data_IF_085189309746
#
_entry.id   IF_085189309746
#
_cell.length_a   1.000
_cell.length_b   1.000
_cell.length_c   1.000
_cell.angle_alpha   90.00
_cell.angle_beta   90.00
_cell.angle_gamma   90.00
#
_symmetry.space_group_name_H-M   'P 1'
#
loop_
_entity.id
_entity.type
_entity.pdbx_description
1 polymer ?
#
# COMPACT_ATOMS: atom_id res chain seq x y z
N UNK A 1 4.08 5.06 -12.84
CA UNK A 1 3.59 4.53 -11.51
C UNK A 1 2.21 5.32 -11.48
N UNK A 2 1.46 4.74 -11.79
CA UNK A 2 -0.24 5.05 -11.56
C UNK A 2 -0.62 4.50 -9.85
N UNK A 3 -1.85 5.29 -9.79
CA UNK A 3 -1.83 5.31 -8.24
C UNK A 3 -2.84 3.66 -7.90
N UNK A 4 -2.21 3.03 -7.03
CA UNK A 4 -2.78 1.71 -6.64
C UNK A 4 -1.42 0.70 -7.51
N UNK A 5 -0.81 0.84 -7.74
CA UNK A 5 0.37 0.14 -8.71
C UNK A 5 1.42 -0.12 -7.02
N UNK A 6 1.29 -1.59 -7.42
CA UNK A 6 2.14 -2.92 -6.21
C UNK A 6 3.60 -2.66 -6.82
N UNK A 7 4.52 -2.58 -5.40
CA UNK A 7 5.99 -2.93 -5.77
C UNK A 7 6.70 -3.48 -4.72
N UNK A 8 7.38 -4.72 -5.02
CA UNK A 8 8.53 -4.91 -4.02
C UNK A 8 8.83 -3.75 -3.17
N UNK A 9 8.72 -4.39 -1.46
CA UNK A 9 9.22 -2.94 -0.77
C UNK A 9 10.87 -3.35 -0.64
N UNK A 10 11.34 -1.44 -0.97
CA UNK A 10 13.01 -1.69 -1.36
C UNK A 10 13.22 -1.92 0.18
N UNK A 11 12.72 -1.41 1.33
CA UNK A 11 12.95 -1.97 2.87
C UNK A 11 13.25 -3.16 3.30
N UNK A 12 14.21 -3.81 2.66
CA UNK A 12 14.06 -5.38 3.25
C UNK A 12 14.24 -5.61 4.89
N UNK A 13 14.75 -4.29 5.15
CA UNK A 13 14.81 -4.41 6.64
C UNK A 13 13.91 -4.75 7.46
N UNK A 14 12.82 -4.41 7.36
CA UNK A 14 10.94 -4.98 7.50
C UNK A 14 11.02 -6.35 7.57
N UNK A 15 12.11 -7.48 7.05
CA UNK A 15 12.02 -8.51 7.27
C UNK A 15 10.98 -9.43 5.78
N UNK A 16 10.65 -10.41 5.78
CA UNK A 16 9.87 -10.95 5.35
C UNK A 16 8.06 -11.01 5.40
N UNK A 17 7.86 -10.12 6.38
CA UNK A 17 6.77 -9.59 6.85
C UNK A 17 5.66 -8.45 6.25
N UNK A 18 6.37 -7.77 5.19
CA UNK A 18 6.38 -6.79 4.34
C UNK A 18 6.39 -6.70 3.04
N UNK A 19 6.40 -7.59 2.25
CA UNK A 19 6.94 -7.95 1.14
C UNK A 19 6.77 -6.61 -0.07
N UNK A 20 5.37 -6.28 0.10
CA UNK A 20 5.19 -5.23 -1.03
C UNK A 20 4.71 -3.74 -0.40
N UNK A 21 4.92 -2.85 -1.16
CA UNK A 21 4.25 -1.13 -0.71
C UNK A 21 3.34 -1.06 -1.70
N UNK A 22 2.23 -0.59 -1.86
CA UNK A 22 1.72 -0.10 -2.85
C UNK A 22 1.72 1.76 -2.84
N UNK A 23 1.44 2.68 -4.17
CA UNK A 23 1.39 3.83 -4.46
C UNK A 23 0.09 4.10 -4.09
N UNK A 24 -0.03 5.36 -3.76
CA UNK A 24 -1.56 5.72 -2.73
C UNK A 24 -2.08 6.98 -3.37
N UNK A 25 -1.00 7.35 -4.18
CA UNK A 25 -0.81 8.89 -4.60
C UNK A 25 -1.64 9.15 -5.64
N UNK A 26 -2.50 10.23 -6.20
CA UNK A 26 -2.80 10.85 -7.65
C UNK A 26 -2.31 10.46 -8.35
N UNK A 27 -2.88 10.68 -9.52
CA UNK A 27 -1.80 10.37 -10.88
C UNK A 27 -1.67 11.49 -11.36
N UNK A 28 -2.14 12.60 -11.21
CA UNK A 28 -2.20 14.56 -11.62
C UNK A 28 -1.33 14.40 -10.45
N UNK A 29 -0.38 14.24 -9.54
CA UNK A 29 0.90 14.15 -8.96
C UNK A 29 1.99 13.84 -9.29
N UNK A 30 1.78 12.59 -10.47
CA UNK A 30 3.12 11.50 -10.78
C UNK A 30 4.44 12.51 -11.06
N UNK A 31 4.63 13.76 -11.66
CA UNK A 31 5.85 14.32 -11.71
C UNK A 31 6.59 14.92 -10.28
N UNK A 32 5.99 14.32 -8.62
CA UNK A 32 6.43 14.91 -7.74
C UNK A 32 7.84 13.67 -7.55
N UNK A 33 8.73 13.78 -6.83
CA UNK A 33 9.82 13.17 -6.70
C UNK A 33 9.74 11.98 -5.49
N UNK A 34 8.88 12.20 -4.81
CA UNK A 34 8.27 11.37 -4.01
C UNK A 34 7.17 10.70 -4.04
N UNK A 35 6.90 9.12 -3.59
CA UNK A 35 5.79 8.66 -3.51
C UNK A 35 5.11 8.41 -2.02
N UNK A 36 3.77 8.84 -1.64
CA UNK A 36 3.11 8.14 -0.94
C UNK A 36 2.78 6.97 -0.90
N UNK A 37 3.17 5.78 -0.11
CA UNK A 37 2.84 4.70 -0.03
C UNK A 37 2.03 3.99 1.13
N UNK A 38 1.32 2.65 0.81
CA UNK A 38 1.29 2.09 2.12
C UNK A 38 1.78 0.32 2.03
N UNK A 39 2.16 -0.04 3.66
CA UNK A 39 2.52 -1.18 3.38
C UNK A 39 1.81 -2.17 2.76
N UNK A 40 2.25 -3.32 2.51
CA UNK A 40 1.45 -4.45 2.56
C UNK A 40 2.13 -5.41 3.22
N UNK A 41 1.30 -6.26 4.58
CA UNK A 41 1.98 -7.14 5.26
C UNK A 41 1.00 -8.27 5.35
N UNK A 42 1.72 -9.41 5.36
CA UNK A 42 1.33 -11.03 5.47
C UNK A 42 0.92 -11.16 6.85
N UNK A 43 -0.64 -11.04 7.02
CA UNK A 43 -1.44 -12.00 7.99
C UNK A 43 -0.42 -12.39 9.27
N UNK A 44 -0.10 -12.08 10.50
CA UNK A 44 0.72 -12.78 11.44
C UNK A 44 0.27 -12.27 13.06
N UNK A 45 1.08 -12.59 13.87
CA UNK A 45 0.98 -12.20 15.07
C UNK A 45 1.37 -10.72 15.17
N UNK A 46 0.57 -9.64 15.59
CA UNK A 46 0.77 -8.57 15.68
C UNK A 46 0.49 -7.42 14.40
N UNK A 47 -0.16 -8.45 13.40
CA UNK A 47 -1.01 -7.74 12.15
C UNK A 47 -2.35 -8.25 12.16
N UNK A 48 -3.03 -7.72 12.80
CA UNK A 48 -4.28 -8.01 12.76
C UNK A 48 -5.06 -6.79 11.76
N UNK A 49 -5.92 -6.94 11.00
CA UNK A 49 -6.93 -6.27 10.56
C UNK A 49 -7.30 -5.72 10.86
N UNK A 50 -7.87 -4.34 11.54
CA UNK A 50 -8.92 -3.22 11.84
C UNK A 50 -9.52 -3.01 10.90
N UNK A 51 -11.08 -3.65 10.94
CA UNK A 51 -12.36 -3.15 10.55
C UNK A 51 -11.98 -2.12 9.75
N UNK A 52 -12.42 -1.91 8.51
CA UNK A 52 -12.48 -0.52 7.40
C UNK A 52 -10.87 0.32 7.40
N UNK A 53 -10.39 -0.20 8.65
CA UNK A 53 -9.08 0.97 8.71
C UNK A 53 -7.66 -0.35 7.43
N UNK A 54 -7.96 -1.29 8.12
CA UNK A 54 -6.86 -2.52 7.45
C UNK A 54 -7.36 -3.28 6.08
N UNK A 55 -7.63 -3.20 4.61
CA UNK A 55 -8.09 -3.82 3.94
C UNK A 55 -7.56 -5.15 3.63
N UNK A 56 -7.73 -6.29 3.76
CA UNK A 56 -7.55 -7.27 3.30
C UNK A 56 -7.55 -7.69 2.01
N UNK A 57 -6.45 -7.62 1.08
CA UNK A 57 -5.90 -7.70 -0.62
C UNK A 57 -5.50 -9.29 -0.61
N UNK A 58 -5.51 -9.52 -1.92
CA UNK A 58 -5.22 -10.66 -3.03
C UNK A 58 -3.84 -9.83 -3.92
N UNK A 59 -2.89 -10.24 -3.96
CA UNK A 59 -1.17 -9.76 -4.56
C UNK A 59 -0.47 -10.98 -4.81
N UNK A 60 -0.28 -11.57 -6.34
CA UNK A 60 0.18 -12.91 -6.71
C UNK A 60 -0.08 -13.85 -6.34
N UNK A 61 -1.93 -14.19 -5.93
CA UNK A 61 -2.06 -15.15 -5.26
C UNK A 61 -1.81 -15.12 -3.48
N UNK A 62 -1.27 -14.58 -2.69
CA UNK A 62 -0.58 -14.07 -1.40
C UNK A 62 -2.36 -13.10 -1.04
N UNK A 63 -2.28 -13.83 0.40
CA UNK A 63 -3.42 -12.57 0.83
C UNK A 63 -2.75 -11.69 2.03
N UNK A 64 -2.95 -10.56 1.90
CA UNK A 64 -2.01 -9.24 2.78
C UNK A 64 -2.93 -8.09 3.20
N UNK A 65 -2.35 -7.54 4.10
CA UNK A 65 -3.12 -6.46 5.15
C UNK A 65 -2.35 -5.38 4.66
N UNK A 66 -3.46 -4.56 4.28
CA UNK A 66 -2.88 -3.02 3.53
C UNK A 66 -2.84 -2.41 5.15
N UNK A 67 -1.67 -2.40 5.38
CA UNK A 67 -1.42 -1.19 6.60
C UNK A 67 -1.25 0.23 6.55
N UNK A 68 -2.64 0.74 5.99
CA UNK A 68 -3.17 2.21 6.31
C UNK A 68 -2.88 3.37 6.96
N UNK A 69 -2.33 2.65 8.62
CA UNK A 69 -2.03 3.62 9.33
C UNK A 69 0.00 3.74 9.19
N UNK A 70 0.32 2.98 8.70
CA UNK A 70 1.92 3.09 8.38
C UNK A 70 1.99 3.90 6.88
N UNK A 71 1.56 4.81 6.25
CA UNK A 71 1.91 5.62 5.52
C UNK A 71 3.22 6.04 5.63
N UNK A 72 3.74 5.93 4.23
CA UNK A 72 5.01 6.41 4.27
C UNK A 72 5.18 7.56 2.80
N UNK A 73 6.04 8.78 2.91
CA UNK A 73 6.65 8.84 1.64
C UNK A 73 8.11 8.21 1.25
N UNK A 74 8.56 8.16 0.41
CA UNK A 74 9.83 7.77 0.20
C UNK A 74 9.80 8.06 -1.36
N UNK A 75 11.52 8.30 -2.08
CA UNK A 75 11.68 8.89 -3.38
C UNK A 75 11.15 7.80 -4.09
N UNK A 76 10.65 8.17 -5.42
CA UNK A 76 10.08 7.51 -6.51
C UNK A 76 11.23 6.54 -6.94
N UNK A 77 12.49 6.98 -7.21
CA UNK A 77 13.70 6.58 -7.34
C UNK A 77 13.94 5.62 -6.77
N UNK A 78 13.58 4.84 -5.87
CA UNK A 78 14.01 3.23 -4.98
C UNK A 78 12.71 2.36 -5.26
N UNK A 79 12.21 2.79 -6.02
CA UNK A 79 11.26 2.01 -6.36
C UNK A 79 11.29 1.12 -7.54
N UNK A 80 11.26 -0.12 -7.55
CA UNK A 80 11.47 -1.26 -8.26
C UNK A 80 10.04 -0.73 -9.18
N UNK A 81 9.95 -1.55 -10.70
CA UNK A 81 8.82 -1.58 -12.00
C UNK A 81 8.06 -2.44 -10.72
N UNK A 82 6.58 -2.02 -10.92
CA UNK A 82 5.28 -2.29 -10.61
C UNK A 82 4.76 -4.06 -10.96
N UNK A 83 4.90 -4.65 -9.60
CA UNK A 83 4.48 -6.35 -9.80
C UNK A 83 2.81 -6.86 -9.73
N UNK A 84 2.19 -5.50 -9.69
CA UNK A 84 0.51 -5.76 -9.53
C UNK A 84 0.25 -4.36 -9.36
N UNK A 85 -1.43 -4.31 -9.34
CA UNK A 85 -2.12 -3.22 -9.40
C UNK A 85 -3.27 -3.62 -8.39
N UNK A 86 -3.93 -2.99 -7.76
CA UNK A 86 -5.12 -2.76 -7.35
C UNK A 86 -6.05 -2.02 -7.74
N UNK A 87 -5.97 -1.12 -9.19
CA UNK A 87 -6.73 -0.15 -9.45
C UNK A 87 -8.17 -0.43 -9.58
N UNK A 88 -8.32 -1.85 -9.77
CA UNK A 88 -9.84 -2.49 -10.08
C UNK A 88 -10.30 -2.31 -8.83
N UNK A 89 -10.03 -2.24 -7.41
CA UNK A 89 -10.20 -2.00 -6.17
C UNK A 89 -10.33 -0.78 -5.56
N UNK A 90 -9.91 0.86 -6.14
CA UNK A 90 -9.64 1.50 -6.03
C UNK A 90 -10.69 2.19 -4.83
N UNK A 91 -12.28 1.77 -4.85
CA UNK A 91 -13.48 1.68 -3.90
C UNK A 91 -12.93 1.69 -2.05
N UNK A 92 -12.36 0.32 -2.28
CA UNK A 92 -11.86 -0.12 -1.05
C UNK A 92 -10.61 0.68 -0.44
N UNK A 93 -9.79 0.93 -1.83
CA UNK A 93 -8.24 1.86 -1.06
C UNK A 93 -8.85 3.14 -0.61
N UNK A 94 -9.77 3.92 -1.29
CA UNK A 94 -10.15 5.06 -1.05
C UNK A 94 -11.17 5.02 0.42
N UNK A 95 -11.74 4.32 0.39
CA UNK A 95 -12.40 4.33 1.83
C UNK A 95 -11.72 3.81 2.96
N UNK A 96 -10.80 3.16 3.07
CA UNK A 96 -9.74 3.05 3.70
C UNK A 96 -8.56 4.01 4.28
N UNK A 97 -8.39 4.75 3.30
CA UNK A 97 -8.05 6.30 3.53
C UNK A 97 -8.95 7.33 4.08
N UNK A 98 -9.56 7.37 3.24
CA UNK A 98 -10.92 8.28 3.86
C UNK A 98 -11.29 7.78 5.56
N UNK A 99 -10.98 6.47 6.35
CA UNK A 99 -11.56 5.94 7.13
C UNK A 99 -10.16 6.56 8.19
N UNK A 100 -9.17 6.58 7.63
CA UNK A 100 -7.89 7.28 8.45
C UNK A 100 -7.92 8.40 8.96
N UNK A 101 -8.11 9.68 7.46
CA UNK A 101 -8.48 10.69 7.44
C UNK A 101 -9.17 11.60 7.68
N UNK A 102 -10.92 11.11 7.82
CA UNK A 102 -11.72 11.48 8.04
C UNK A 102 -12.56 10.68 8.97
N UNK A 103 -12.34 9.52 8.99
CA UNK A 103 -13.61 8.66 10.13
C UNK A 103 -14.53 8.04 9.66
N UNK A 104 -14.64 8.28 8.17
CA UNK A 104 -16.44 7.74 7.22
C UNK A 104 -15.73 6.47 6.88
#
# INVERSE_FOLDING_TARGET
MAQFDIHSNPNRKGGDLVPYVMDIQADCLHGLPTRILVPLARPGPGVMPTRHLNPVVEVNGEALVMLTDQLSAIPAKILAPPVASLAARRHDMIAALDFLFTGI
#
